data_IF_929671681554
#
_entry.id   IF_929671681554
#
_cell.length_a   1.000
_cell.length_b   1.000
_cell.length_c   1.000
_cell.angle_alpha   90.00
_cell.angle_beta   90.00
_cell.angle_gamma   90.00
#
_symmetry.space_group_name_H-M   'P 1'
#
loop_
_entity.id
_entity.type
_entity.pdbx_description
1 polymer ?
#
# COMPACT_ATOMS: atom_id res chain seq x y z
N UNK A 1 3.39 -67.87 28.28
CA UNK A 1 3.53 -66.91 26.50
C UNK A 1 2.29 -66.20 26.34
N UNK A 2 1.53 -65.74 26.81
CA UNK A 2 0.14 -65.13 26.48
C UNK A 2 -0.13 -63.56 26.51
N UNK A 3 0.82 -63.01 27.04
CA UNK A 3 0.87 -61.29 27.07
C UNK A 3 1.60 -60.77 26.03
N UNK A 4 2.40 -61.43 25.47
CA UNK A 4 2.77 -60.45 23.95
C UNK A 4 2.42 -60.51 22.92
N UNK A 5 1.24 -61.61 22.63
CA UNK A 5 0.51 -61.84 21.35
C UNK A 5 -0.48 -60.65 21.24
N UNK A 6 -0.76 -60.00 22.28
CA UNK A 6 -2.12 -58.92 22.32
C UNK A 6 -1.51 -57.49 21.79
N UNK A 7 0.28 -56.85 22.56
CA UNK A 7 0.34 -56.15 22.01
C UNK A 7 0.77 -55.72 20.83
N UNK A 8 1.10 -56.64 19.31
CA UNK A 8 1.45 -56.51 18.39
C UNK A 8 0.03 -56.13 17.24
N UNK A 9 -0.62 -56.83 17.51
CA UNK A 9 -1.92 -56.63 17.10
C UNK A 9 -2.98 -55.26 17.21
N UNK A 10 -2.62 -54.33 17.98
CA UNK A 10 -2.97 -52.94 18.33
C UNK A 10 -1.68 -51.72 17.67
N UNK A 11 -0.91 -52.20 16.88
CA UNK A 11 -0.17 -51.28 16.22
C UNK A 11 -0.34 -51.24 14.93
N UNK A 12 -1.12 -52.23 14.29
CA UNK A 12 -1.63 -52.46 12.89
C UNK A 12 -2.80 -51.32 12.22
N UNK A 13 -3.57 -50.57 13.66
CA UNK A 13 -4.39 -50.53 13.58
C UNK A 13 -4.76 -48.98 13.51
N UNK A 14 -3.33 -47.49 13.53
CA UNK A 14 -3.61 -46.42 13.29
C UNK A 14 -3.77 -46.11 11.68
N UNK A 15 -5.02 -45.18 11.60
CA UNK A 15 -5.11 -45.03 10.07
C UNK A 15 -3.74 -44.01 9.67
N UNK A 16 -3.47 -44.21 8.76
CA UNK A 16 -1.99 -43.27 7.99
C UNK A 16 -2.11 -42.16 8.38
N UNK A 17 -1.53 -41.61 9.18
CA UNK A 17 -1.33 -39.85 9.64
C UNK A 17 -1.24 -38.90 8.07
N UNK A 18 -2.39 -38.56 7.98
CA UNK A 18 -1.86 -37.73 6.70
C UNK A 18 -0.22 -37.04 6.86
N UNK A 19 0.91 -37.64 6.16
CA UNK A 19 1.67 -36.74 6.14
C UNK A 19 1.80 -35.53 5.53
N UNK A 20 1.84 -34.46 6.70
CA UNK A 20 2.02 -33.01 6.54
C UNK A 20 3.20 -32.75 5.68
N UNK A 21 2.94 -31.97 4.38
CA UNK A 21 4.12 -31.81 4.23
C UNK A 21 4.69 -30.44 5.36
N UNK A 22 6.50 -30.34 4.83
CA UNK A 22 6.88 -29.48 5.96
C UNK A 22 6.47 -28.12 5.29
N UNK A 23 5.91 -26.74 6.07
CA UNK A 23 4.94 -25.54 5.35
C UNK A 23 6.45 -25.20 4.74
N UNK A 24 7.77 -24.74 4.77
CA UNK A 24 8.07 -24.72 3.52
C UNK A 24 8.05 -25.15 2.42
N UNK A 25 7.78 -25.94 2.57
CA UNK A 25 6.92 -26.82 1.18
C UNK A 25 5.46 -26.73 0.49
N UNK A 26 4.78 -26.04 1.17
CA UNK A 26 4.07 -25.46 1.21
C UNK A 26 3.75 -24.33 0.05
N UNK A 27 2.76 -24.09 -0.88
CA UNK A 27 2.71 -22.85 -1.74
C UNK A 27 2.78 -21.78 -1.26
N UNK A 28 2.26 -21.51 0.27
CA UNK A 28 2.70 -20.28 1.18
C UNK A 28 3.98 -19.78 1.49
N UNK A 29 4.78 -21.24 2.13
CA UNK A 29 6.42 -20.93 2.09
C UNK A 29 7.05 -20.59 1.24
N UNK A 30 6.82 -20.97 -0.37
CA UNK A 30 7.21 -21.01 -1.36
C UNK A 30 7.42 -19.44 -2.08
N UNK A 31 5.73 -19.13 -1.51
CA UNK A 31 5.53 -17.50 -2.11
C UNK A 31 6.30 -16.19 -0.86
N UNK A 32 6.58 -16.76 0.58
CA UNK A 32 6.93 -16.24 1.27
C UNK A 32 8.60 -16.01 0.51
N UNK A 33 9.48 -17.33 0.66
CA UNK A 33 10.55 -17.22 -0.08
C UNK A 33 10.80 -16.91 -1.20
N UNK A 34 10.09 -16.52 -2.31
CA UNK A 34 9.77 -16.02 -3.42
C UNK A 34 10.45 -14.23 -3.03
N UNK A 35 9.05 -14.05 -2.46
CA UNK A 35 8.66 -12.78 -2.13
C UNK A 35 10.24 -11.95 -0.79
N UNK A 36 10.89 -12.76 -0.07
CA UNK A 36 11.89 -12.54 0.82
C UNK A 36 13.00 -12.51 -0.55
N UNK A 37 13.29 -13.43 -1.23
CA UNK A 37 14.54 -13.26 -2.17
C UNK A 37 14.35 -11.92 -3.75
N UNK A 38 12.95 -11.36 -3.71
CA UNK A 38 13.08 -10.02 -4.35
C UNK A 38 13.71 -8.98 -3.52
N UNK A 39 13.04 -8.71 -2.25
CA UNK A 39 13.23 -7.91 -0.90
C UNK A 39 14.65 -7.95 -0.95
N UNK A 40 15.47 -8.93 -0.83
CA UNK A 40 16.62 -9.26 -0.98
C UNK A 40 17.40 -8.33 -1.77
N UNK A 41 17.38 -8.97 -3.11
CA UNK A 41 18.17 -8.30 -4.28
C UNK A 41 18.01 -7.02 -4.39
N UNK A 42 16.53 -6.37 -4.21
CA UNK A 42 16.46 -5.01 -4.14
C UNK A 42 17.22 -3.93 -3.36
N UNK A 43 17.12 -4.91 -1.69
CA UNK A 43 18.01 -4.03 -0.50
C UNK A 43 19.56 -4.25 -1.24
N UNK A 44 20.35 -4.71 -1.91
CA UNK A 44 21.52 -4.66 -2.33
C UNK A 44 21.29 -3.46 -3.34
N UNK A 45 20.67 -3.33 -4.08
CA UNK A 45 20.08 -2.03 -5.23
C UNK A 45 19.98 -1.19 -4.52
N UNK A 46 19.53 -0.96 -3.28
CA UNK A 46 19.82 -0.04 -2.71
C UNK A 46 21.15 0.73 -1.72
N UNK A 47 22.11 -1.01 -1.13
CA UNK A 47 22.97 -0.43 -0.95
C UNK A 47 24.33 0.01 -1.83
N UNK A 48 23.58 -0.26 -3.05
CA UNK A 48 24.83 0.24 -4.46
C UNK A 48 24.25 1.34 -4.84
N UNK A 49 23.21 2.38 -4.53
CA UNK A 49 22.63 3.34 -4.87
C UNK A 49 22.70 4.20 -4.28
N UNK A 50 22.72 3.71 -2.78
CA UNK A 50 22.89 5.00 -1.52
C UNK A 50 23.15 6.19 -1.71
N UNK A 51 24.67 6.41 -2.05
CA UNK A 51 25.25 7.40 -2.70
C UNK A 51 24.20 8.47 -3.41
N UNK A 52 23.39 8.11 -4.32
CA UNK A 52 22.65 8.91 -4.98
C UNK A 52 20.72 8.75 -4.70
N UNK A 53 20.56 7.96 -3.65
CA UNK A 53 19.50 7.53 -3.49
C UNK A 53 18.44 9.24 -3.05
N UNK A 54 17.14 9.51 -3.26
CA UNK A 54 16.28 10.80 -3.01
C UNK A 54 15.45 10.17 -2.04
N UNK A 55 14.55 10.67 -1.30
CA UNK A 55 13.57 10.80 -0.02
C UNK A 55 13.31 9.50 -0.26
N UNK A 56 11.82 9.94 -1.64
CA UNK A 56 10.72 8.75 -2.40
C UNK A 56 11.40 7.12 -2.24
N UNK A 57 12.82 7.20 -2.32
CA UNK A 57 13.75 6.24 -2.69
C UNK A 57 13.32 5.63 -1.31
N UNK A 58 13.72 6.16 -0.14
CA UNK A 58 14.18 5.97 1.49
C UNK A 58 12.88 5.82 1.63
N UNK A 59 11.79 6.40 1.51
CA UNK A 59 10.85 6.04 2.28
C UNK A 59 9.59 4.85 2.02
N UNK A 60 9.83 4.18 0.85
CA UNK A 60 9.40 3.24 0.55
C UNK A 60 10.27 1.80 1.08
N UNK A 61 11.28 2.07 1.20
CA UNK A 61 11.95 1.12 2.15
C UNK A 61 11.89 1.46 3.36
N UNK A 62 11.93 2.34 4.00
CA UNK A 62 11.28 2.46 5.74
C UNK A 62 10.00 1.48 6.28
N UNK A 63 9.20 1.90 4.72
CA UNK A 63 7.86 1.11 4.97
C UNK A 63 8.06 -0.68 5.07
N UNK A 64 9.01 -0.96 3.80
CA UNK A 64 9.54 -2.30 4.22
C UNK A 64 10.35 -3.01 5.16
N UNK A 65 10.82 -1.85 6.08
CA UNK A 65 11.54 -2.23 7.24
C UNK A 65 10.46 -2.89 8.12
N UNK A 66 9.67 -1.85 8.40
CA UNK A 66 8.31 -1.74 9.12
C UNK A 66 7.75 -3.13 8.64
N UNK A 67 6.99 -3.41 8.15
CA UNK A 67 6.72 -4.68 7.22
C UNK A 67 7.16 -6.31 7.74
N UNK A 68 8.73 -5.64 7.49
CA UNK A 68 9.24 -7.41 8.00
C UNK A 68 9.63 -7.28 9.37
N UNK A 69 9.90 -6.24 10.15
CA UNK A 69 9.51 -6.02 11.61
C UNK A 69 8.25 -6.95 12.09
N UNK A 70 7.55 -6.52 11.15
CA UNK A 70 5.65 -7.20 11.89
C UNK A 70 5.46 -8.51 11.81
N UNK A 71 6.20 -8.73 10.21
CA UNK A 71 6.16 -10.23 9.89
C UNK A 71 7.05 -10.93 10.72
N UNK A 72 8.39 -10.44 11.00
CA UNK A 72 9.08 -11.03 11.75
C UNK A 72 8.73 -11.56 13.20
N UNK A 73 7.64 -10.75 13.99
CA UNK A 73 7.13 -10.67 14.73
C UNK A 73 5.80 -11.74 14.98
N UNK A 74 5.16 -11.74 13.96
CA UNK A 74 4.29 -13.15 13.72
C UNK A 74 4.66 -14.48 13.73
N UNK A 75 6.04 -14.17 12.61
CA UNK A 75 6.15 -15.44 12.35
C UNK A 75 7.40 -16.12 13.86
N UNK A 76 7.68 -15.90 14.43
CA UNK A 76 8.79 -15.78 15.46
C UNK A 76 8.35 -16.82 16.31
N UNK A 77 6.89 -17.02 16.60
CA UNK A 77 6.45 -18.25 17.53
C UNK A 77 5.91 -19.76 16.99
N UNK A 78 6.53 -19.39 15.76
CA UNK A 78 5.92 -20.95 15.11
C UNK A 78 7.27 -21.49 14.35
N UNK A 79 7.29 -22.58 14.96
CA UNK A 79 9.29 -23.12 14.67
C UNK A 79 9.01 -23.51 13.37
N UNK A 80 7.99 -23.77 12.42
CA UNK A 80 8.18 -24.55 11.30
C UNK A 80 8.43 -23.19 9.98
N UNK A 81 7.72 -21.72 11.08
CA UNK A 81 8.14 -20.52 10.47
C UNK A 81 9.55 -19.85 10.45
N UNK A 82 10.25 -20.31 11.65
CA UNK A 82 11.55 -19.87 12.41
C UNK A 82 12.59 -19.37 10.92
N UNK A 83 13.17 -20.09 9.65
CA UNK A 83 13.96 -19.96 8.89
C UNK A 83 13.85 -18.51 8.10
N UNK A 84 11.79 -18.65 7.93
CA UNK A 84 11.57 -16.85 7.27
C UNK A 84 11.53 -15.73 8.23
N UNK A 85 11.27 -16.45 9.12
CA UNK A 85 11.34 -15.32 10.43
C UNK A 85 12.88 -14.65 10.76
N UNK A 86 13.53 -15.55 10.57
CA UNK A 86 14.83 -15.22 10.28
C UNK A 86 15.58 -14.28 9.51
N UNK A 87 15.24 -14.79 7.99
CA UNK A 87 14.98 -14.24 7.08
C UNK A 87 15.08 -12.58 7.09
N UNK A 88 13.27 -12.61 7.37
CA UNK A 88 13.08 -11.11 7.56
C UNK A 88 13.70 -10.22 8.42
N UNK A 89 13.64 -11.00 9.86
CA UNK A 89 14.57 -10.28 10.67
C UNK A 89 15.97 -9.76 10.13
N UNK A 90 16.86 -10.77 9.40
CA UNK A 90 18.16 -10.39 9.05
C UNK A 90 17.89 -9.31 7.88
N UNK A 91 17.06 -9.08 7.22
CA UNK A 91 16.80 -8.07 6.30
C UNK A 91 16.01 -6.53 6.89
N UNK A 92 15.15 -7.02 7.90
CA UNK A 92 14.89 -5.59 8.89
C UNK A 92 16.52 -5.31 8.97
N UNK A 93 17.31 -5.71 9.97
CA UNK A 93 18.62 -5.13 10.32
C UNK A 93 19.81 -4.47 9.37
N UNK A 94 19.96 -5.02 8.21
CA UNK A 94 20.17 -4.89 7.46
C UNK A 94 20.01 -3.41 6.51
N UNK A 95 18.17 -3.55 6.37
CA UNK A 95 17.50 -1.85 5.83
C UNK A 95 18.04 -0.72 7.56
N UNK A 96 17.44 -1.56 8.36
CA UNK A 96 17.90 -0.28 9.39
C UNK A 96 18.83 0.25 9.65
N UNK A 97 20.07 -0.55 8.96
CA UNK A 97 21.28 0.03 8.67
C UNK A 97 21.62 0.67 7.44
N UNK A 98 21.29 0.37 6.28
CA UNK A 98 21.41 1.36 5.39
C UNK A 98 20.44 2.78 5.16
N UNK A 99 19.06 2.58 5.59
CA UNK A 99 18.03 3.69 5.81
C UNK A 99 19.07 4.75 7.20
N UNK A 100 19.61 4.57 8.63
CA UNK A 100 20.64 5.47 8.56
C UNK A 100 21.79 5.98 8.25
N UNK A 101 22.06 5.37 7.22
CA UNK A 101 23.28 5.51 6.28
C UNK A 101 22.74 6.62 5.40
N UNK A 102 21.56 6.63 5.14
CA UNK A 102 20.66 7.12 3.66
C UNK A 102 20.73 8.76 4.07
N UNK A 103 20.02 9.01 5.35
CA UNK A 103 20.53 10.37 6.17
C UNK A 103 21.44 11.05 5.80
N UNK A 104 22.81 10.90 6.06
CA UNK A 104 23.72 11.21 5.45
C UNK A 104 23.80 11.70 3.90
N UNK A 105 23.53 10.88 3.22
CA UNK A 105 23.21 11.22 1.72
C UNK A 105 22.53 12.14 1.39
N UNK A 106 21.31 12.07 1.90
CA UNK A 106 20.04 12.72 1.90
C UNK A 106 20.42 14.22 2.21
N UNK A 107 21.23 14.54 3.38
CA UNK A 107 21.65 15.79 4.11
C UNK A 107 22.16 16.60 2.51
N UNK A 108 23.11 15.74 2.25
CA UNK A 108 23.70 16.21 1.26
C UNK A 108 23.06 17.07 0.01
N UNK A 109 22.26 15.46 -0.68
CA UNK A 109 21.73 16.09 -1.59
C UNK A 109 20.56 16.85 -2.00
N UNK A 110 19.94 17.09 -0.71
CA UNK A 110 18.64 17.71 -0.63
C UNK A 110 18.32 18.08 1.22
N UNK A 111 18.85 18.54 1.74
CA UNK A 111 18.65 19.11 3.28
C UNK A 111 17.61 19.72 3.28
N UNK A 112 16.45 20.61 2.76
CA UNK A 112 15.33 21.09 2.84
C UNK A 112 14.71 20.37 2.92
N UNK A 113 14.40 19.25 1.61
CA UNK A 113 13.44 18.44 1.90
C UNK A 113 13.20 17.13 2.88
N UNK A 114 14.58 16.69 3.39
CA UNK A 114 15.05 15.73 4.15
C UNK A 114 14.63 16.42 5.52
N UNK A 115 14.60 17.65 5.84
CA UNK A 115 14.17 18.68 7.15
C UNK A 115 12.72 18.42 7.15
N UNK A 116 11.88 18.38 5.60
CA UNK A 116 10.67 18.67 5.69
C UNK A 116 9.80 17.78 5.90
N UNK A 117 10.50 16.52 5.26
CA UNK A 117 9.93 15.08 5.40
C UNK A 117 10.47 14.33 6.49
N UNK A 118 11.32 14.91 7.45
CA UNK A 118 12.07 13.89 8.16
C UNK A 118 11.36 12.99 9.29
N UNK A 119 9.87 12.81 10.17
CA UNK A 119 9.38 12.51 10.61
C UNK A 119 9.18 10.92 9.80
N UNK A 120 8.84 11.19 8.01
CA UNK A 120 8.35 9.87 7.47
C UNK A 120 9.51 9.15 7.25
N UNK A 121 11.13 9.68 7.18
CA UNK A 121 11.53 8.57 7.83
C UNK A 121 11.88 7.99 9.01
N UNK A 122 11.58 8.48 10.23
CA UNK A 122 11.64 8.40 11.57
C UNK A 122 11.63 6.74 11.87
N UNK A 123 12.10 6.24 12.79
CA UNK A 123 11.31 5.12 13.52
C UNK A 123 10.11 5.48 13.82
N UNK A 124 8.84 4.34 13.73
CA UNK A 124 7.56 4.10 13.97
C UNK A 124 6.92 5.26 13.97
N UNK A 125 7.32 6.03 12.82
CA UNK A 125 6.29 6.33 11.97
C UNK A 125 5.23 6.00 11.40
N UNK A 126 5.93 4.80 10.23
CA UNK A 126 4.91 4.13 9.59
C UNK A 126 3.97 3.21 10.84
N UNK A 127 3.07 2.70 10.54
CA UNK A 127 2.24 1.76 11.21
C UNK A 127 1.53 0.73 10.48
N UNK A 128 1.43 -0.45 10.56
CA UNK A 128 0.86 -1.62 10.04
C UNK A 128 -0.46 -1.76 10.40
N UNK A 129 -1.53 -2.07 9.87
CA UNK A 129 -3.13 -1.95 9.59
C UNK A 129 -3.12 -3.60 10.25
N UNK A 130 -4.02 -3.24 11.74
CA UNK A 130 -4.19 -4.78 12.09
C UNK A 130 -5.96 -5.03 11.88
N UNK A 131 -6.12 -4.02 10.83
CA UNK A 131 -8.07 -4.67 11.05
C UNK A 131 -7.48 -5.00 8.90
N UNK A 132 -8.16 -5.47 8.84
CA UNK A 132 -8.23 -5.70 7.16
C UNK A 132 -10.01 -5.56 6.70
N UNK A 133 -10.23 -4.61 5.33
CA UNK A 133 -11.54 -4.57 4.89
C UNK A 133 -11.11 -4.77 3.31
N UNK A 134 -12.13 -4.39 2.10
CA UNK A 134 -12.08 -4.41 1.11
C UNK A 134 -12.78 -3.76 0.89
N UNK A 135 -12.32 -3.01 -0.28
CA UNK A 135 -12.68 -1.87 -1.36
C UNK A 135 -14.31 -1.65 -1.79
N UNK A 136 -15.29 -1.01 -1.70
CA UNK A 136 -16.73 -1.13 -2.09
C UNK A 136 -16.24 0.07 -3.51
N UNK A 137 -17.33 -0.78 -4.43
CA UNK A 137 -16.99 -0.47 -6.03
C UNK A 137 -18.02 0.55 -5.95
N UNK A 138 -18.96 0.58 -4.92
CA UNK A 138 -20.09 2.02 -4.96
C UNK A 138 -19.51 3.21 -4.84
N UNK A 139 -18.27 3.37 -4.61
CA UNK A 139 -17.45 4.44 -3.95
C UNK A 139 -16.46 4.91 -5.33
N UNK A 140 -16.57 4.12 -6.06
CA UNK A 140 -15.52 4.89 -7.73
C UNK A 140 -16.57 5.77 -7.98
N UNK A 141 -15.81 6.85 -8.46
CA UNK A 141 -16.49 8.34 -9.02
C UNK A 141 -17.19 8.16 -10.26
N UNK A 142 -18.04 8.60 -10.53
CA UNK A 142 -19.08 8.60 -11.36
C UNK A 142 -18.32 9.38 -12.91
N UNK A 143 -17.62 10.23 -12.38
CA UNK A 143 -17.19 11.10 -13.23
C UNK A 143 -15.50 11.68 -13.31
N UNK A 144 -14.46 11.64 -13.93
CA UNK A 144 -13.22 11.95 -14.00
C UNK A 144 -13.06 13.71 -13.85
N UNK A 145 -12.21 14.24 -12.90
CA UNK A 145 -11.84 15.79 -13.19
C UNK A 145 -11.08 16.30 -14.71
N UNK A 146 -11.63 16.88 -15.42
CA UNK A 146 -10.86 16.61 -16.81
C UNK A 146 -9.21 17.52 -17.02
N UNK A 147 -9.07 18.00 -16.09
CA UNK A 147 -7.99 18.96 -15.71
C UNK A 147 -7.66 18.43 -14.74
N UNK A 148 -6.11 18.21 -14.15
CA UNK A 148 -5.61 17.85 -13.33
C UNK A 148 -5.02 19.50 -12.69
N UNK A 149 -5.52 19.67 -11.55
CA UNK A 149 -5.34 20.03 -10.45
C UNK A 149 -4.25 20.53 -10.13
N UNK A 150 -3.44 19.22 -9.84
CA UNK A 150 -2.14 18.58 -9.03
C UNK A 150 -1.17 19.02 -9.50
N UNK A 151 -0.27 19.55 -8.96
CA UNK A 151 0.99 19.58 -8.58
C UNK A 151 1.37 18.85 -7.23
N UNK A 152 2.82 18.10 -7.95
CA UNK A 152 3.57 17.53 -6.51
C UNK A 152 4.16 18.88 -5.58
N UNK A 153 4.66 19.69 -5.86
CA UNK A 153 4.62 20.90 -5.24
C UNK A 153 3.54 21.78 -4.30
N UNK A 154 2.32 21.35 -4.62
CA UNK A 154 0.98 21.68 -4.35
C UNK A 154 0.70 20.58 -3.21
N UNK A 155 0.94 19.56 -3.52
CA UNK A 155 0.49 18.46 -2.23
C UNK A 155 1.93 18.12 -1.08
N UNK A 156 2.96 18.56 -1.83
CA UNK A 156 4.09 18.31 -0.51
C UNK A 156 4.44 19.36 0.18
N UNK A 157 3.73 21.25 0.15
CA UNK A 157 3.27 21.80 0.78
C UNK A 157 2.19 21.62 1.70
N UNK A 158 1.33 20.28 1.45
CA UNK A 158 0.33 19.91 2.32
C UNK A 158 0.29 19.23 2.98
N UNK A 159 1.40 18.41 2.86
CA UNK A 159 2.18 17.12 3.62
C UNK A 159 2.79 17.76 4.25
N UNK A 160 3.78 18.62 4.08
CA UNK A 160 4.91 19.47 5.01
C UNK A 160 3.91 20.47 6.07
N UNK A 161 2.74 21.34 5.48
CA UNK A 161 1.76 21.31 6.55
C UNK A 161 1.36 20.50 7.74
N UNK A 162 0.91 19.63 6.77
CA UNK A 162 -0.02 18.33 7.62
C UNK A 162 1.27 17.64 9.19
N UNK A 163 2.76 17.83 8.59
CA UNK A 163 4.01 17.21 9.67
C UNK A 163 4.47 18.53 10.67
N UNK A 164 4.17 19.50 10.14
CA UNK A 164 4.18 20.46 10.76
C UNK A 164 5.61 21.32 11.28
N UNK A 165 6.21 20.68 9.81
CA UNK A 165 8.19 20.89 9.72
C UNK A 165 8.50 22.15 8.48
N UNK A 166 6.78 22.91 8.20
CA UNK A 166 7.27 24.08 7.27
C UNK A 166 8.37 24.99 7.99
N UNK A 167 8.26 25.91 7.22
CA UNK A 167 9.90 27.29 7.77
C UNK A 167 8.85 28.21 8.54
N UNK A 168 7.59 28.44 8.76
CA UNK A 168 6.95 28.50 10.20
C UNK A 168 6.51 27.90 11.57
N UNK A 169 6.76 26.88 11.68
CA UNK A 169 6.93 25.41 12.09
C UNK A 169 5.60 25.74 13.06
N UNK A 170 4.35 25.15 11.94
CA UNK A 170 3.44 25.31 12.28
C UNK A 170 3.12 23.88 13.46
N UNK A 171 1.88 23.60 13.93
CA UNK A 171 1.57 22.73 14.73
C UNK A 171 1.21 21.60 13.89
N UNK A 172 1.32 19.88 14.17
CA UNK A 172 0.97 19.18 13.05
C UNK A 172 -0.16 18.94 13.64
N UNK A 173 -0.70 18.65 12.33
CA UNK A 173 -2.31 18.54 12.11
C UNK A 173 -3.13 19.44 11.72
N UNK A 174 -2.29 20.73 11.88
CA UNK A 174 -3.13 22.31 11.62
C UNK A 174 -3.33 22.51 9.71
N UNK A 175 -4.61 22.45 9.33
CA UNK A 175 -4.42 22.60 8.34
C UNK A 175 -5.36 23.56 7.49
N UNK A 176 -4.43 24.58 6.36
CA UNK A 176 -5.59 25.71 5.47
C UNK A 176 -6.43 24.68 4.81
N UNK A 177 -7.32 25.95 4.69
CA UNK A 177 -8.12 26.13 3.29
C UNK A 177 -8.15 25.59 2.08
N UNK A 178 -6.60 25.81 1.76
CA UNK A 178 -6.29 25.03 0.90
C UNK A 178 -5.68 23.51 0.68
N UNK A 179 -5.18 23.77 1.54
CA UNK A 179 -4.73 21.72 1.90
C UNK A 179 -5.70 21.19 2.02
N UNK A 180 -7.19 21.42 2.95
CA UNK A 180 -8.24 20.93 2.91
C UNK A 180 -9.07 20.77 1.56
N UNK A 181 -9.12 21.61 0.40
CA UNK A 181 -9.89 22.11 -0.83
C UNK A 181 -9.21 20.67 -1.36
N UNK A 182 -7.58 20.66 -1.84
CA UNK A 182 -6.79 19.77 -2.25
C UNK A 182 -6.86 18.45 -1.90
N UNK A 183 -6.54 18.04 -0.91
CA UNK A 183 -6.37 16.70 -0.65
C UNK A 183 -8.21 16.33 -0.59
N UNK A 184 -9.43 16.62 -0.70
CA UNK A 184 -10.24 16.10 -0.53
C UNK A 184 -10.79 16.80 -2.03
N UNK A 185 -10.58 16.25 -2.72
CA UNK A 185 -11.00 17.03 -4.01
C UNK A 185 -11.42 15.59 -4.66
N UNK A 186 -12.67 15.72 -4.89
CA UNK A 186 -13.38 14.38 -6.13
C UNK A 186 -13.35 14.45 -7.31
N UNK A 187 -13.16 13.25 -7.72
CA UNK A 187 -13.07 13.14 -9.24
C UNK A 187 -11.26 13.06 -9.74
N UNK A 188 -10.60 13.03 -8.61
CA UNK A 188 -9.44 12.68 -9.23
C UNK A 188 -8.68 11.48 -9.45
N UNK A 189 -7.39 11.17 -10.20
CA UNK A 189 -6.96 9.80 -10.53
C UNK A 189 -5.55 10.02 -10.98
N UNK A 190 -4.90 8.74 -10.97
CA UNK A 190 -3.56 9.01 -10.86
C UNK A 190 -2.75 9.31 -9.68
N UNK A 191 -1.99 9.87 -10.09
CA UNK A 191 -0.53 10.72 -9.00
C UNK A 191 -2.16 11.80 -7.96
N UNK A 192 -2.49 12.31 -8.47
CA UNK A 192 -3.51 13.26 -7.70
C UNK A 192 -4.38 12.12 -6.32
N UNK A 193 -4.70 10.84 -6.95
CA UNK A 193 -5.41 10.28 -6.05
C UNK A 193 -4.03 9.67 -4.82
N UNK A 194 -3.20 8.94 -5.53
CA UNK A 194 -1.80 8.48 -4.75
C UNK A 194 -1.51 9.42 -3.25
N UNK A 195 -1.41 10.95 -3.82
CA UNK A 195 -1.11 11.34 -2.92
C UNK A 195 -2.34 12.29 -1.83
N UNK A 196 -3.48 11.87 -2.61
CA UNK A 196 -4.34 12.51 -1.60
C UNK A 196 -4.81 11.26 -0.23
N UNK A 197 -4.28 10.17 -0.96
CA UNK A 197 -4.12 9.26 0.28
C UNK A 197 -3.58 9.33 1.17
N UNK A 198 -1.56 9.11 0.58
CA UNK A 198 -0.65 9.29 1.42
C UNK A 198 -1.06 10.56 2.76
N UNK A 199 -1.74 11.59 2.07
CA UNK A 199 -1.77 12.57 3.10
C UNK A 199 -3.30 11.84 4.04
N UNK A 200 -4.01 11.47 3.96
CA UNK A 200 -4.97 10.86 5.26
C UNK A 200 -4.03 9.26 5.66
N UNK A 201 -2.80 8.65 4.95
CA UNK A 201 -2.34 7.99 5.30
C UNK A 201 -1.60 8.43 6.55
N UNK A 202 -0.47 9.59 6.46
CA UNK A 202 0.11 10.23 7.44
C UNK A 202 -0.08 10.82 8.58
N UNK A 203 -1.70 11.55 8.05
CA UNK A 203 -2.55 12.17 9.05
C UNK A 203 -2.82 11.04 10.59
N UNK A 204 -3.53 10.01 9.51
CA UNK A 204 -3.44 8.43 11.02
C UNK A 204 -2.02 8.16 11.31
N UNK A 205 -0.74 8.28 10.53
CA UNK A 205 0.13 8.19 11.62
C UNK A 205 0.66 8.76 12.52
N UNK A 206 0.23 10.43 12.17
CA UNK A 206 0.11 11.68 13.16
C UNK A 206 -0.08 11.32 14.15
N UNK A 207 -1.57 10.55 14.16
CA UNK A 207 -2.61 10.50 15.17
C UNK A 207 -3.69 11.82 15.26
N UNK A 208 -3.86 12.58 13.84
CA UNK A 208 -4.47 13.63 13.66
C UNK A 208 -5.94 13.12 13.34
N UNK A 209 -6.94 13.53 14.35
CA UNK A 209 -8.32 12.64 14.89
C UNK A 209 -9.25 14.01 14.70
N UNK A 210 -9.15 15.21 14.59
CA UNK A 210 -9.37 16.80 14.61
C UNK A 210 -10.29 16.68 13.53
N UNK A 211 -11.48 17.70 13.73
CA UNK A 211 -11.93 18.23 12.12
C UNK A 211 -12.17 17.21 11.02
N UNK A 212 -11.58 17.56 9.81
CA UNK A 212 -11.17 16.84 8.56
C UNK A 212 -10.85 15.33 8.89
N UNK A 213 -10.17 15.62 9.69
CA UNK A 213 -9.50 13.72 10.16
C UNK A 213 -10.35 12.93 10.78
N UNK A 214 -11.63 13.45 11.40
CA UNK A 214 -12.44 12.18 11.98
C UNK A 214 -13.56 11.78 10.64
N UNK A 215 -12.94 12.08 9.11
CA UNK A 215 -13.49 11.41 8.41
C UNK A 215 -12.66 10.35 7.73
N UNK A 216 -11.32 10.54 8.09
CA UNK A 216 -10.30 9.85 7.61
C UNK A 216 -10.13 8.46 7.16
N UNK A 217 -11.14 7.80 7.65
CA UNK A 217 -11.49 7.03 7.33
C UNK A 217 -12.21 6.45 6.03
N UNK A 218 -13.69 7.24 6.10
CA UNK A 218 -14.22 7.53 4.63
C UNK A 218 -13.70 8.14 3.49
N UNK A 219 -12.46 8.90 3.52
CA UNK A 219 -11.76 9.28 2.38
C UNK A 219 -10.80 8.27 1.59
N UNK A 220 -9.94 7.50 2.64
CA UNK A 220 -9.67 6.18 2.30
C UNK A 220 -9.97 5.14 2.06
N UNK A 221 -11.63 5.42 2.02
CA UNK A 221 -12.35 4.44 1.73
C UNK A 221 -12.59 4.61 0.05
N UNK A 222 -13.15 6.09 -0.09
CA UNK A 222 -13.30 6.15 -1.15
C UNK A 222 -12.33 6.42 -2.29
N UNK A 223 -10.71 6.79 -1.71
CA UNK A 223 -9.80 6.73 -2.59
C UNK A 223 -9.40 5.30 -2.96
N UNK A 224 -9.08 4.34 -2.23
CA UNK A 224 -8.84 3.05 -2.14
C UNK A 224 -10.03 2.25 -3.37
N UNK A 225 -11.40 2.54 -3.14
CA UNK A 225 -12.49 1.65 -3.99
C UNK A 225 -11.95 2.43 -5.98
N UNK A 226 -11.56 3.75 -5.79
CA UNK A 226 -11.24 4.32 -7.16
C UNK A 226 -9.47 3.67 -7.50
N UNK A 227 -8.47 3.44 -6.33
CA UNK A 227 -7.60 2.92 -6.73
C UNK A 227 -7.48 1.20 -7.62
N UNK A 228 -8.50 0.53 -6.50
CA UNK A 228 -8.88 -0.83 -6.99
C UNK A 228 -9.58 -0.67 -8.56
N UNK A 229 -10.33 0.72 -9.30
CA UNK A 229 -10.61 0.59 -10.21
C UNK A 229 -9.36 0.61 -11.51
N UNK A 230 -8.46 1.97 -11.28
CA UNK A 230 -7.44 1.88 -11.52
C UNK A 230 -6.57 0.90 -11.61
N UNK A 231 -6.21 -0.04 -11.04
CA UNK A 231 -5.66 -1.24 -11.24
C UNK A 231 -5.99 -2.10 -11.86
N UNK A 232 -7.57 -2.80 -11.79
CA UNK A 232 -8.14 -3.45 -12.14
C UNK A 232 -8.12 -3.00 -13.95
N UNK A 233 -7.91 -1.97 -14.54
CA UNK A 233 -7.74 -1.55 -15.83
C UNK A 233 -6.01 -1.55 -16.03
N UNK A 234 -4.79 -1.24 -15.33
CA UNK A 234 -4.20 -2.11 -15.45
C UNK A 234 -3.49 -3.31 -15.93
N UNK A 235 -4.16 -3.74 -14.80
CA UNK A 235 -4.57 -5.36 -15.34
C UNK A 235 -4.82 -6.01 -16.42
N UNK A 236 -5.84 -5.52 -17.07
CA UNK A 236 -6.89 -5.57 -17.99
C UNK A 236 -6.34 -5.02 -19.51
N UNK A 237 -5.50 -3.86 -19.26
CA UNK A 237 -4.74 -3.43 -20.59
C UNK A 237 -3.04 -4.46 -20.46
N UNK A 238 -2.50 -5.16 -19.74
CA UNK A 238 -1.49 -6.11 -19.67
C UNK A 238 -0.30 -5.30 -18.68
N UNK A 239 -0.71 -4.18 -18.02
CA UNK A 239 0.39 -4.10 -17.21
C UNK A 239 1.67 -2.66 -18.01
N UNK A 240 1.22 -2.30 -19.00
CA UNK A 240 1.63 -1.66 -19.93
C UNK A 240 2.86 -0.31 -19.38
N UNK A 241 3.57 -0.81 -19.64
CA UNK A 241 4.99 0.49 -18.75
C UNK A 241 4.32 2.54 -19.67
N UNK A 242 4.07 3.07 -18.49
CA UNK A 242 4.54 3.54 -17.01
C UNK A 242 3.47 2.91 -15.84
N UNK A 243 2.17 2.26 -16.54
CA UNK A 243 1.29 1.93 -15.56
C UNK A 243 1.71 1.09 -14.37
N UNK A 244 2.80 0.71 -14.46
CA UNK A 244 3.50 -0.42 -13.04
C UNK A 244 3.81 0.60 -12.14
N UNK A 245 4.09 1.63 -12.35
CA UNK A 245 4.47 2.52 -10.67
C UNK A 245 3.39 2.98 -10.48
N UNK A 246 2.07 3.71 -10.84
CA UNK A 246 1.41 3.58 -10.23
C UNK A 246 0.21 2.65 -9.83
N UNK A 247 0.31 1.17 -9.99
CA UNK A 247 0.11 -0.03 -9.60
C UNK A 247 0.45 -0.70 -8.59
N UNK A 248 1.95 -0.45 -8.45
CA UNK A 248 2.79 -0.66 -7.07
C UNK A 248 2.40 0.06 -6.09
N UNK A 249 2.17 1.65 -6.04
CA UNK A 249 1.81 2.71 -5.43
C UNK A 249 0.44 2.21 -4.78
N UNK A 250 -0.46 2.21 -5.79
CA UNK A 250 -1.74 2.38 -5.61
C UNK A 250 -1.89 0.25 -4.14
N UNK A 251 -1.05 -0.28 -4.79
CA UNK A 251 -0.90 -1.41 -3.50
C UNK A 251 -0.56 -1.27 -2.06
N UNK A 252 0.47 -0.72 -2.50
CA UNK A 252 1.65 -0.31 -1.08
C UNK A 252 0.83 0.82 0.02
N UNK A 253 -0.02 1.63 -1.06
CA UNK A 253 -1.00 2.53 -0.12
C UNK A 253 -2.09 2.00 0.61
N UNK A 254 -3.24 1.66 -0.37
CA UNK A 254 -4.24 1.03 -0.13
C UNK A 254 -3.71 -0.33 0.92
N UNK A 255 -2.85 -1.02 0.68
CA UNK A 255 -2.35 -1.96 1.81
C UNK A 255 -2.35 -1.76 3.21
N UNK A 256 -1.37 -0.20 2.95
CA UNK A 256 -1.52 -0.02 4.36
C UNK A 256 -2.53 0.76 4.92
N UNK A 257 -3.18 0.98 4.25
CA UNK A 257 -4.69 1.95 4.34
C UNK A 257 -5.77 0.61 5.08
N UNK A 258 -4.99 -0.18 4.82
CA UNK A 258 -5.86 -1.69 5.44
C UNK A 258 -6.90 -2.77 4.44
N UNK A 259 -6.44 -2.13 3.27
CA UNK A 259 -7.76 -2.98 2.07
C UNK A 259 -6.78 -4.08 1.69
N UNK A 260 -7.44 -5.61 2.06
CA UNK A 260 -7.02 -6.93 2.02
C UNK A 260 -7.01 -7.10 0.27
N UNK A 261 -7.61 -6.97 -0.64
CA UNK A 261 -8.42 -6.98 -1.44
C UNK A 261 -7.42 -6.81 -2.85
N UNK A 262 -6.43 -6.02 -2.65
CA UNK A 262 -5.38 -5.17 -3.36
C UNK A 262 -4.58 -5.83 -3.34
N UNK A 263 -4.10 -7.34 -2.37
CA UNK A 263 -3.04 -8.47 -2.47
C UNK A 263 -3.60 -9.84 -3.04
N UNK A 264 -3.34 -9.61 -4.42
CA UNK A 264 -3.97 -10.88 -5.35
C UNK A 264 -2.78 -11.74 -5.67
N UNK A 265 -2.78 -12.68 -5.78
CA UNK A 265 -1.95 -13.68 -6.15
C UNK A 265 -1.09 -12.89 -7.41
N UNK A 266 -1.88 -13.12 -8.09
CA UNK A 266 -2.02 -12.85 -9.68
C UNK A 266 -1.31 -11.37 -10.10
N UNK A 267 -1.67 -10.31 -9.44
CA UNK A 267 -0.70 -9.10 -9.08
C UNK A 267 0.43 -9.43 -8.52
N UNK A 268 1.15 -10.25 -7.31
CA UNK A 268 1.92 -10.37 -6.96
C UNK A 268 3.28 -11.25 -7.92
N UNK A 269 2.59 -12.24 -8.56
CA UNK A 269 3.33 -12.82 -10.05
C UNK A 269 3.82 -11.70 -11.04
N UNK A 270 3.01 -10.61 -11.07
CA UNK A 270 3.27 -9.50 -12.06
C UNK A 270 4.37 -9.24 -11.57
N UNK A 271 4.26 -8.59 -10.23
CA UNK A 271 5.62 -7.53 -9.73
C UNK A 271 7.03 -8.40 -9.87
N UNK A 272 6.69 -9.50 -9.33
CA UNK A 272 7.67 -10.07 -9.15
C UNK A 272 8.59 -10.15 -10.43
N UNK A 273 7.70 -10.64 -11.77
CA UNK A 273 8.28 -10.66 -12.87
C UNK A 273 8.95 -9.19 -13.75
N UNK A 274 8.52 -8.02 -12.75
CA UNK A 274 8.97 -6.93 -13.23
C UNK A 274 10.38 -6.44 -12.22
N UNK A 275 10.81 -7.21 -11.59
CA UNK A 275 11.92 -7.36 -11.10
C UNK A 275 13.33 -7.69 -12.18
N UNK A 276 14.30 -6.20 -12.38
CA UNK A 276 15.59 -7.07 -12.98
C UNK A 276 16.60 -8.03 -12.32
N UNK A 277 16.59 -9.20 -12.77
CA UNK A 277 16.73 -9.90 -12.10
C UNK A 277 18.52 -10.04 -11.42
N UNK A 278 19.26 -9.16 -12.39
CA UNK A 278 21.04 -8.80 -12.35
C UNK A 278 21.23 -7.86 -10.82
N UNK A 279 20.04 -6.93 -11.37
CA UNK A 279 20.01 -5.47 -10.27
C UNK A 279 19.39 -5.46 -8.94
N UNK A 280 18.55 -6.35 -8.93
CA UNK A 280 17.27 -6.21 -8.29
C UNK A 280 16.10 -5.29 -7.99
N UNK A 281 17.05 -4.43 -8.93
CA UNK A 281 16.23 -2.79 -9.25
C UNK A 281 14.63 -3.44 -9.79
N UNK A 282 13.39 -2.08 -9.99
CA UNK A 282 12.24 -1.98 -10.78
C UNK A 282 12.38 -0.51 -11.71
N UNK A 283 12.05 -0.70 -12.62
CA UNK A 283 11.87 0.84 -13.70
C UNK A 283 11.07 -0.05 -14.89
N UNK A 284 12.31 1.00 -15.67
CA UNK A 284 11.68 0.78 -17.65
C UNK A 284 12.28 -1.05 -17.61
N UNK A 285 11.33 -1.24 -18.30
CA UNK A 285 11.40 -2.96 -19.09
C UNK A 285 12.80 -2.96 -20.26
N UNK A 286 13.78 -3.84 -19.88
CA UNK A 286 14.49 -3.84 -21.20
C UNK A 286 13.63 -3.50 -22.88
N UNK A 287 14.09 -3.48 -23.19
CA UNK A 287 13.65 -3.23 -24.73
C UNK A 287 14.06 -3.99 -25.55
N UNK A 288 12.55 -5.32 -25.56
CA UNK A 288 12.56 -6.73 -26.05
C UNK A 288 12.02 -6.30 -27.72
N UNK A 289 13.07 -6.00 -28.46
CA UNK A 289 12.86 -5.76 -29.98
C UNK A 289 11.63 -5.34 -30.55
N UNK A 290 11.68 -4.14 -30.91
CA UNK A 290 10.30 -3.13 -30.98
C UNK A 290 9.87 -3.60 -32.48
N UNK A 291 8.81 -3.84 -31.99
CA UNK A 291 7.73 -2.97 -33.26
C UNK A 291 7.43 -1.61 -33.40
N UNK A 292 7.33 -0.79 -34.43
CA UNK A 292 7.34 0.48 -34.37
C UNK A 292 5.80 1.12 -33.82
N UNK A 293 6.12 2.43 -33.20
CA UNK A 293 5.17 2.99 -32.35
C UNK A 293 4.00 3.25 -33.36
N UNK A 294 2.99 2.94 -33.08
CA UNK A 294 1.59 3.49 -33.84
C UNK A 294 1.09 4.78 -33.23
N UNK A 295 0.61 5.75 -33.89
CA UNK A 295 0.37 7.08 -33.46
C UNK A 295 -0.34 8.08 -32.76
N UNK A 296 0.05 8.91 -32.03
CA UNK A 296 -0.46 9.28 -30.75
C UNK A 296 -2.02 9.57 -30.64
N UNK A 297 -2.61 8.34 -29.86
CA UNK A 297 -3.75 8.34 -29.92
C UNK A 297 -4.64 9.02 -28.53
N UNK A 298 -4.55 10.02 -28.06
CA UNK A 298 -5.47 11.05 -26.94
C UNK A 298 -4.83 9.98 -25.59
N UNK A 299 -3.56 10.80 -25.36
CA UNK A 299 -2.80 10.16 -24.28
C UNK A 299 -3.42 11.59 -23.18
N UNK A 300 -4.63 11.59 -22.62
CA UNK A 300 -4.75 12.81 -22.15
C UNK A 300 -4.73 12.18 -20.52
N UNK A 301 -4.79 11.55 -20.03
CA UNK A 301 -4.81 11.20 -18.75
C UNK A 301 -3.39 11.24 -17.94
N UNK A 302 -2.60 10.94 -18.70
CA UNK A 302 -1.13 10.41 -18.01
C UNK A 302 0.11 11.73 -18.07
N UNK A 303 0.26 12.44 -18.00
CA UNK A 303 0.94 13.48 -18.43
C UNK A 303 1.99 13.59 -17.30
N UNK A 304 3.47 12.79 -17.44
CA UNK A 304 4.15 12.43 -16.82
C UNK A 304 4.20 14.11 -15.48
N UNK A 305 3.52 14.01 -14.52
CA UNK A 305 4.08 15.26 -13.81
C UNK A 305 5.49 15.30 -13.16
N UNK A 306 6.12 15.97 -13.35
CA UNK A 306 7.44 16.45 -13.48
C UNK A 306 8.31 16.09 -12.16
N UNK A 307 7.70 14.46 -11.45
CA UNK A 307 8.27 14.27 -10.79
C UNK A 307 10.25 13.95 -10.29
N UNK A 308 10.57 14.88 -8.77
CA UNK A 308 11.92 14.37 -8.45
C UNK A 308 12.21 12.61 -8.90
N UNK A 309 11.67 11.45 -9.82
CA UNK A 309 11.51 10.55 -10.04
C UNK A 309 13.21 10.62 -10.76
N UNK A 310 13.42 9.30 -10.01
CA UNK A 310 15.56 9.59 -10.10
C UNK A 310 15.61 8.13 -11.29
N UNK A 311 15.41 8.50 -12.45
CA UNK A 311 15.71 7.28 -13.13
C UNK A 311 17.64 6.94 -13.60
N UNK A 312 17.82 6.09 -13.63
CA UNK A 312 19.06 5.36 -14.03
C UNK A 312 19.45 4.63 -15.34
N UNK A 313 20.29 5.23 -15.82
CA UNK A 313 21.21 4.91 -17.20
C UNK A 313 20.67 3.43 -17.67
N UNK A 314 20.64 2.53 -16.55
CA UNK A 314 20.47 0.70 -16.41
C UNK A 314 19.02 0.69 -16.22
N UNK A 315 18.05 1.76 -16.64
CA UNK A 315 16.64 1.53 -16.35
C UNK A 315 16.13 1.31 -15.25
N UNK A 316 16.56 1.30 -14.25
CA UNK A 316 16.48 1.23 -12.74
C UNK A 316 15.49 2.71 -12.61
N UNK A 317 14.84 2.67 -11.35
CA UNK A 317 14.03 3.75 -11.28
C UNK A 317 13.78 3.39 -9.70
N UNK A 318 15.03 4.68 -8.59
CA UNK A 318 14.91 4.64 -7.19
C UNK A 318 13.18 4.27 -6.88
N UNK A 319 12.51 5.23 -7.26
CA UNK A 319 10.81 5.60 -7.33
C UNK A 319 10.06 4.32 -7.43
N UNK A 320 10.08 3.54 -8.78
CA UNK A 320 9.27 2.36 -8.65
C UNK A 320 9.71 1.25 -8.09
N UNK A 321 11.15 1.26 -7.22
CA UNK A 321 11.89 0.22 -6.14
C UNK A 321 11.38 0.38 -5.06
N UNK A 322 11.17 1.65 -4.53
CA UNK A 322 10.35 2.03 -3.22
C UNK A 322 9.26 1.38 -3.48
N UNK A 323 8.10 1.93 -4.42
CA UNK A 323 7.14 1.52 -4.85
C UNK A 323 6.24 -0.26 -4.39
N UNK A 324 7.66 -0.82 -5.51
CA UNK A 324 7.56 -2.67 -5.68
C UNK A 324 7.97 -2.85 -4.46
N UNK A 325 8.80 -2.52 -3.39
CA UNK A 325 9.55 -3.06 -1.87
C UNK A 325 8.30 -3.38 -1.23
N UNK A 326 7.92 -2.31 -0.88
CA UNK A 326 6.78 -2.10 0.31
C UNK A 326 5.67 -2.59 -0.45
N UNK A 327 5.33 -2.93 -1.42
CA UNK A 327 4.12 -3.31 -2.23
C UNK A 327 4.26 -4.49 -1.65
N UNK A 328 5.09 -5.54 -2.12
CA UNK A 328 5.98 -6.88 -1.77
C UNK A 328 5.99 -7.21 -0.45
N UNK A 329 6.73 -6.44 0.50
CA UNK A 329 6.54 -6.61 2.01
C UNK A 329 4.94 -6.58 2.38
N UNK A 330 3.62 -5.68 2.22
CA UNK A 330 2.70 -5.15 1.89
C UNK A 330 2.19 -6.81 1.87
N UNK A 331 2.69 -7.70 0.66
CA UNK A 331 2.12 -9.50 0.16
C UNK A 331 2.71 -10.22 1.07
N UNK A 332 3.68 -9.53 1.73
CA UNK A 332 4.70 -10.69 3.02
C UNK A 332 4.04 -10.41 4.42
N UNK A 333 3.25 -9.51 4.62
CA UNK A 333 2.69 -9.03 6.08
C UNK A 333 1.65 -9.45 5.87
N UNK A 334 0.52 -9.72 5.06
CA UNK A 334 -0.61 -10.53 5.10
C UNK A 334 -0.44 -11.76 4.70
N UNK A 335 0.60 -12.26 4.09
CA UNK A 335 0.58 -13.95 4.29
C UNK A 335 0.92 -14.19 5.47
N UNK A 336 1.37 -13.51 6.34
CA UNK A 336 2.02 -13.70 7.81
C UNK A 336 0.45 -13.46 8.73
N UNK A 337 -0.45 -12.52 8.22
CA UNK A 337 -1.90 -13.17 8.95
C UNK A 337 -2.41 -13.94 8.95
N UNK A 338 -2.50 -14.50 7.44
CA UNK A 338 -3.38 -15.86 7.53
C UNK A 338 -2.31 -17.41 7.37
N UNK A 339 -2.59 -17.36 8.93
CA UNK A 339 -2.25 -19.12 8.74
C UNK A 339 -3.60 -19.64 9.00
N UNK A 340 -2.98 -20.54 8.09
CA UNK A 340 -4.08 -22.17 7.95
C UNK A 340 -4.66 -22.71 9.39
N UNK A 341 -4.34 -22.33 10.40
CA UNK A 341 -4.72 -22.89 12.03
C UNK A 341 -5.87 -21.97 12.41
N UNK A 342 -5.40 -20.46 11.70
CA UNK A 342 -6.92 -19.62 12.04
C UNK A 342 -7.58 -19.84 10.85
N UNK A 343 -8.97 -20.68 11.33
CA UNK A 343 -10.00 -20.68 10.44
C UNK A 343 -10.59 -19.23 9.60
N UNK A 344 -11.11 -19.24 8.43
CA UNK A 344 -11.48 -18.33 7.87
C UNK A 344 -11.43 -16.84 8.59
N UNK A 345 -10.97 -15.73 8.67
CA UNK A 345 -11.13 -14.58 9.32
C UNK A 345 -12.87 -14.72 9.40
N UNK A 346 -12.65 -14.37 10.80
CA UNK A 346 -14.23 -13.46 11.71
C UNK A 346 -14.26 -12.55 10.83
N UNK A 347 -15.48 -12.22 9.68
CA UNK A 347 -16.24 -11.41 9.64
C UNK A 347 -16.47 -10.65 10.33
N UNK A 348 -16.43 -8.93 10.42
CA UNK A 348 -17.01 -8.57 12.04
C UNK A 348 -18.13 -8.64 11.80
N UNK A 349 -18.77 -9.25 12.93
CA UNK A 349 -20.30 -9.22 13.22
C UNK A 349 -21.05 -7.58 12.91
N UNK A 350 -21.92 -7.49 12.03
CA UNK A 350 -22.77 -6.46 11.95
C UNK A 350 -23.04 -5.54 13.51
N UNK A 351 -22.29 -4.54 13.43
CA UNK A 351 -22.92 -4.07 15.14
C UNK A 351 -24.39 -3.87 15.09
N UNK A 352 -24.59 -4.09 16.65
CA UNK A 352 -26.17 -4.30 17.00
C UNK A 352 -26.79 -3.27 16.48
N UNK A 353 -27.82 -3.16 15.44
CA UNK A 353 -29.13 -1.83 15.35
C UNK A 353 -29.36 -1.29 16.37
N UNK A 354 -29.11 0.20 16.21
CA UNK A 354 -29.09 1.06 17.39
C UNK A 354 -30.88 1.29 17.53
N UNK A 355 -31.61 0.60 18.31
CA UNK A 355 -33.22 0.59 18.48
C UNK A 355 -33.18 2.54 18.87
N UNK A 356 -33.16 3.21 17.85
CA UNK A 356 -34.19 4.30 17.45
C UNK A 356 -36.10 4.55 17.69
N UNK A 357 -35.96 4.55 18.87
CA UNK A 357 -37.38 4.20 19.38
C UNK A 357 -38.55 5.69 18.56
N UNK A 358 -39.29 4.87 18.02
CA UNK A 358 -40.37 5.97 17.09
C UNK A 358 -41.18 6.74 18.00
N UNK A 359 -41.06 7.73 18.24
CA UNK A 359 -41.86 8.77 18.72
C UNK A 359 -42.53 9.57 17.75
N UNK A 360 -43.99 8.99 17.73
CA UNK A 360 -44.78 9.75 16.53
C UNK A 360 -45.48 10.96 16.92
N UNK A 361 -45.29 11.85 16.15
CA UNK A 361 -46.29 13.23 16.49
C UNK A 361 -46.43 13.74 14.69
N UNK A 362 -47.73 13.02 14.40
CA UNK A 362 -48.77 13.64 13.09
C UNK A 362 -48.66 15.02 13.30
N UNK A 363 -48.14 15.75 12.25
CA UNK A 363 -49.07 16.60 11.53
C UNK A 363 -49.27 17.09 10.10
N UNK A 364 -50.24 17.69 10.26
CA UNK A 364 -50.93 17.39 8.23
C UNK A 364 -50.53 18.05 7.72
N UNK A 365 -50.39 17.04 6.12
CA UNK A 365 -50.17 17.84 4.54
C UNK A 365 -51.19 18.56 4.59
N UNK A 366 -51.11 20.05 4.22
CA UNK A 366 -52.09 20.61 3.53
C UNK A 366 -51.49 20.48 2.07
N UNK A 367 -51.83 20.27 0.87
CA UNK A 367 -51.97 20.44 -0.52
C UNK A 367 -52.57 21.81 -0.79
N UNK A 368 -51.54 22.95 -1.29
CA UNK A 368 -52.33 23.90 -1.83
C UNK A 368 -51.53 23.84 -3.97
N UNK A 369 -52.08 23.37 -4.67
CA UNK A 369 -52.77 23.97 -5.52
C UNK A 369 -53.13 24.67 -6.34
N UNK A 370 -51.73 24.23 -7.89
CA UNK A 370 -51.89 25.84 -8.99
C UNK A 370 -53.77 25.70 -9.42
N UNK A 371 -53.98 26.93 -10.00
CA UNK A 371 -53.92 27.46 -10.75
C UNK A 371 -53.55 27.43 -12.19
N UNK A 372 -54.26 27.71 -13.59
CA UNK A 372 -53.75 27.85 -14.81
C UNK A 372 -54.02 29.08 -15.16
N UNK A 373 -53.23 30.03 -15.67
CA UNK A 373 -53.87 30.97 -17.07
C UNK A 373 -54.83 31.77 -17.15
N UNK A 374 -54.82 32.91 -17.65
CA UNK A 374 -55.27 33.49 -18.81
C UNK A 374 -54.56 35.09 -19.04
N UNK A 375 -54.42 35.38 -20.02
CA UNK A 375 -54.43 37.36 -20.30
C UNK A 375 -54.30 38.26 -19.88
N UNK A 376 -53.54 39.10 -20.03
CA UNK A 376 -53.35 39.71 -21.35
C UNK A 376 -52.25 40.87 -21.70
#
# INVERSE_FOLDING_TARGET
MARFRLLLLLLLALPPQPSSLPWPDTAQGTMAGLILTALEKATLFLEDRLPTINLDGVVGFQVLEEQLKGVQGKWASDPLLQPLSFRAGQLANALSALLRKSIFYLKQSDPTYLREFQPSIQPGFWKLPHAWTRTNASLVYPWLEPLDSFSEESSDACLVQLLGTGTDSSQPCRLSNFCRTLMTKAGCSGYSLSHQLLYFLWARMQGCTQGLFHQSQHYMDVFCANMMELNRRAEAMGYTYPTQDLFMENIMFCGMAGFSDFYKLRWLEAILSWQKPLVGCFGKPDAKGELPESPPHQQGILRRVRRREKLFTDGCSCHNTATAVAALGGFLYILAEYHPDNGEPHLPTQSPESNYQDGATTLEMQRIGRPLGISS
#
